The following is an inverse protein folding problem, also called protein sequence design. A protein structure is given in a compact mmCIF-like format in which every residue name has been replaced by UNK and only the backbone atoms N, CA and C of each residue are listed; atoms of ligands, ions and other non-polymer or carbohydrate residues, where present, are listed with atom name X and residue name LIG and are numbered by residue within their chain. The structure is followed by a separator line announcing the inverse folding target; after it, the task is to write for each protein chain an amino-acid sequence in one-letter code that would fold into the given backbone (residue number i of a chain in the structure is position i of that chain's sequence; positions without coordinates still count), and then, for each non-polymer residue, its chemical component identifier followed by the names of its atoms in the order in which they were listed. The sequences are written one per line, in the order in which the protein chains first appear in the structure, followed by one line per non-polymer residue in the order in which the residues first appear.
data_IF_955296676705
#
_entry.id   IF_955296676705
#
_cell.length_a   1.000
_cell.length_b   1.000
_cell.length_c   1.000
_cell.angle_alpha   90.00
_cell.angle_beta   90.00
_cell.angle_gamma   90.00
#
_symmetry.space_group_name_H-M   'P 1'
#
loop_
_entity.id
_entity.type
_entity.pdbx_description
1 polymer ?
#
# COMPACT_ATOMS: atom_id res chain seq x y z
N UNK A 1 -27.72 -6.73 -17.11
CA UNK A 1 -27.40 -5.08 -16.87
C UNK A 1 -29.11 -4.08 -16.38
N UNK A 2 -29.62 -3.76 -15.34
CA UNK A 2 -30.65 -2.88 -15.28
C UNK A 2 -30.92 -2.03 -16.21
N UNK A 3 -31.91 -2.25 -17.79
CA UNK A 3 -32.34 -1.40 -18.44
C UNK A 3 -33.29 -0.48 -17.51
N UNK A 4 -34.25 -1.33 -17.31
CA UNK A 4 -35.62 -0.01 -16.45
C UNK A 4 -35.35 0.84 -15.50
N UNK A 5 -33.94 1.20 -14.94
CA UNK A 5 -33.70 2.22 -13.84
C UNK A 5 -32.83 2.81 -14.13
N UNK A 6 -32.36 3.21 -16.13
CA UNK A 6 -31.81 3.79 -16.42
C UNK A 6 -32.80 5.48 -16.75
N UNK A 7 -32.02 6.47 -16.46
CA UNK A 7 -32.45 7.76 -16.67
C UNK A 7 -33.12 8.32 -18.22
N UNK A 8 -32.86 7.67 -18.80
CA UNK A 8 -33.18 7.56 -20.33
C UNK A 8 -34.56 7.32 -20.48
N UNK A 9 -35.00 5.95 -19.56
CA UNK A 9 -36.55 5.50 -19.87
C UNK A 9 -37.38 6.37 -19.42
N UNK A 10 -37.24 7.38 -18.47
CA UNK A 10 -38.03 8.60 -17.53
C UNK A 10 -37.85 9.59 -18.83
N UNK A 11 -37.10 9.97 -19.53
CA UNK A 11 -36.81 11.01 -20.44
C UNK A 11 -36.74 11.12 -22.19
N UNK A 12 -37.37 9.42 -22.42
CA UNK A 12 -38.38 9.36 -23.42
C UNK A 12 -39.12 10.45 -23.79
N UNK A 13 -39.71 11.04 -24.79
CA UNK A 13 -40.30 12.03 -25.42
C UNK A 13 -40.09 13.87 -24.48
N UNK A 14 -39.31 13.61 -23.60
CA UNK A 14 -38.41 15.28 -23.50
C UNK A 14 -37.57 15.50 -24.62
N UNK A 15 -37.35 16.69 -25.16
CA UNK A 15 -36.86 17.39 -26.56
C UNK A 15 -35.04 17.47 -26.18
N UNK A 16 -34.53 17.29 -24.98
CA UNK A 16 -33.22 17.87 -24.56
C UNK A 16 -32.76 16.37 -23.76
N UNK A 17 -33.14 15.77 -23.03
CA UNK A 17 -32.97 14.41 -22.50
C UNK A 17 -32.09 14.93 -21.15
N UNK A 18 -31.63 16.19 -20.66
CA UNK A 18 -31.75 17.06 -19.62
C UNK A 18 -30.16 17.48 -19.50
N UNK A 19 -29.72 17.81 -21.37
CA UNK A 19 -28.95 18.28 -21.34
C UNK A 19 -28.99 20.33 -21.76
N UNK A 20 -30.25 20.56 -21.29
CA UNK A 20 -30.87 22.01 -21.87
C UNK A 20 -30.69 22.57 -23.14
N UNK A 21 -31.41 23.51 -23.29
CA UNK A 21 -31.75 23.83 -24.39
C UNK A 21 -30.61 24.36 -25.54
N UNK A 22 -29.74 25.36 -24.90
CA UNK A 22 -28.68 26.21 -25.79
C UNK A 22 -27.47 25.16 -26.02
N UNK A 23 -27.05 24.80 -25.10
CA UNK A 23 -25.59 24.10 -24.82
C UNK A 23 -25.36 22.72 -25.62
N UNK A 24 -26.68 21.90 -25.07
CA UNK A 24 -26.94 20.62 -25.63
C UNK A 24 -25.59 19.47 -25.61
N UNK A 25 -25.63 18.54 -25.59
CA UNK A 25 -24.11 17.03 -25.63
C UNK A 25 -23.73 17.47 -26.74
N UNK A 26 -22.85 18.39 -26.50
CA UNK A 26 -21.77 18.41 -27.81
C UNK A 26 -20.36 17.62 -27.78
N UNK A 27 -19.56 17.14 -28.45
CA UNK A 27 -18.52 16.25 -28.59
C UNK A 27 -17.16 17.09 -27.48
N UNK A 28 -16.05 17.09 -27.71
CA UNK A 28 -14.78 17.30 -26.82
C UNK A 28 -14.75 18.99 -26.87
N UNK A 29 -15.32 19.79 -27.70
CA UNK A 29 -15.47 20.97 -27.33
C UNK A 29 -15.76 21.41 -25.97
N UNK A 30 -17.04 20.80 -25.88
CA UNK A 30 -18.09 21.02 -24.77
C UNK A 30 -17.24 20.49 -23.58
N UNK A 31 -16.55 19.69 -23.12
CA UNK A 31 -15.77 19.28 -22.20
C UNK A 31 -14.29 19.84 -22.16
N UNK A 32 -14.25 20.97 -23.28
CA UNK A 32 -12.76 21.50 -22.78
C UNK A 32 -11.53 20.66 -23.57
N UNK A 33 -11.79 19.77 -24.65
CA UNK A 33 -10.60 18.84 -24.98
C UNK A 33 -11.30 17.88 -24.48
N UNK A 34 -10.17 16.59 -24.85
CA UNK A 34 -9.82 15.35 -25.02
C UNK A 34 -8.93 14.78 -23.37
N UNK A 35 -9.76 14.16 -22.36
CA UNK A 35 -8.81 13.91 -21.20
C UNK A 35 -8.41 14.63 -20.58
N UNK A 36 -6.99 15.11 -20.52
CA UNK A 36 -6.29 16.00 -19.19
C UNK A 36 -5.78 17.59 -20.17
N UNK A 37 -6.70 17.65 -21.72
CA UNK A 37 -6.21 18.52 -22.35
C UNK A 37 -6.54 20.19 -21.06
N UNK A 38 -5.96 21.24 -21.77
CA UNK A 38 -5.83 22.76 -20.94
C UNK A 38 -5.80 23.09 -19.63
N UNK A 39 -5.03 21.58 -18.83
CA UNK A 39 -4.65 21.39 -17.48
C UNK A 39 -3.78 22.49 -17.23
N UNK A 40 -2.94 23.31 -17.90
CA UNK A 40 -1.88 24.58 -18.08
C UNK A 40 -2.44 25.98 -18.79
N UNK A 41 -3.89 25.85 -18.68
CA UNK A 41 -4.80 26.84 -19.84
C UNK A 41 -6.10 27.10 -18.95
N UNK A 42 -7.19 26.97 -20.12
CA UNK A 42 -8.25 27.31 -19.78
C UNK A 42 -8.92 26.21 -18.89
N UNK A 43 -7.66 25.21 -18.25
CA UNK A 43 -8.44 24.04 -16.57
C UNK A 43 -7.80 24.79 -15.40
N UNK A 44 -7.18 25.52 -16.21
CA UNK A 44 -5.74 25.41 -14.95
C UNK A 44 -6.69 25.89 -13.49
N UNK A 45 -7.31 26.66 -13.44
CA UNK A 45 -7.96 26.23 -11.96
C UNK A 45 -8.54 24.72 -11.64
N UNK A 46 -9.06 24.09 -12.32
CA UNK A 46 -9.48 22.70 -11.75
C UNK A 46 -7.74 22.18 -11.19
N UNK A 47 -6.85 22.25 -11.87
CA UNK A 47 -5.20 21.92 -11.56
C UNK A 47 -4.86 22.03 -10.58
N UNK A 48 -5.30 23.35 -9.80
CA UNK A 48 -4.51 23.80 -8.80
C UNK A 48 -5.68 23.88 -7.64
N UNK A 49 -6.50 24.01 -7.90
CA UNK A 49 -7.91 23.43 -6.46
C UNK A 49 -7.90 21.62 -6.21
N UNK A 50 -7.62 20.60 -7.44
CA UNK A 50 -7.78 19.78 -6.88
C UNK A 50 -6.79 18.25 -7.13
N UNK A 51 -5.63 18.95 -8.53
CA UNK A 51 -4.53 18.59 -8.42
C UNK A 51 -3.11 19.34 -8.40
N UNK A 52 -2.75 19.91 -7.43
CA UNK A 52 -2.03 21.21 -7.22
C UNK A 52 -0.22 20.94 -8.02
N UNK A 53 0.05 18.74 -7.61
CA UNK A 53 1.25 18.48 -7.68
C UNK A 53 1.37 17.56 -9.07
N UNK A 54 -0.10 18.13 -10.10
CA UNK A 54 0.47 17.02 -11.46
C UNK A 54 1.79 17.36 -12.49
N UNK A 55 2.09 18.87 -12.21
CA UNK A 55 3.26 19.36 -13.13
C UNK A 55 4.46 19.56 -12.42
N UNK A 56 4.39 19.33 -11.19
CA UNK A 56 5.55 19.72 -10.04
C UNK A 56 6.75 18.36 -10.74
N UNK A 57 8.06 19.13 -10.40
CA UNK A 57 9.19 18.32 -10.61
C UNK A 57 9.66 18.27 -9.03
N UNK A 58 9.88 17.25 -8.58
CA UNK A 58 10.33 17.50 -7.27
C UNK A 58 11.76 16.05 -6.99
N UNK A 59 12.95 16.92 -6.74
CA UNK A 59 14.11 15.88 -6.33
C UNK A 59 14.45 15.40 -7.29
N UNK A 60 14.94 14.50 -7.88
CA UNK A 60 15.55 13.56 -8.75
C UNK A 60 16.10 12.35 -8.61
N UNK A 61 15.42 11.13 -9.58
CA UNK A 61 15.89 9.91 -9.46
C UNK A 61 16.91 9.20 -9.14
N UNK A 62 17.46 8.72 -8.10
CA UNK A 62 18.93 7.91 -8.15
C UNK A 62 18.79 6.63 -8.82
N UNK A 63 20.15 5.82 -9.24
CA UNK A 63 20.35 4.99 -9.98
C UNK A 63 19.85 4.02 -8.65
N UNK A 64 20.25 4.03 -7.57
CA UNK A 64 19.86 2.93 -6.81
C UNK A 64 18.71 2.60 -6.62
N UNK A 65 17.62 3.61 -6.96
CA UNK A 65 16.26 2.97 -7.32
C UNK A 65 15.64 2.21 -7.88
N UNK A 66 16.84 1.36 -8.78
CA UNK A 66 16.46 0.22 -9.33
C UNK A 66 16.55 -0.64 -8.39
N UNK A 67 17.63 -1.24 -7.36
CA UNK A 67 17.56 -1.80 -6.12
C UNK A 67 16.34 -1.93 -5.90
N UNK A 68 15.80 -3.15 -5.41
CA UNK A 68 14.31 -3.14 -4.52
C UNK A 68 14.34 -2.99 -3.20
N UNK A 69 13.65 -2.14 -2.61
CA UNK A 69 13.84 -2.04 -1.18
C UNK A 69 13.58 -3.51 -0.64
N UNK A 70 14.15 -3.94 0.69
CA UNK A 70 14.45 -4.96 1.09
C UNK A 70 13.14 -5.16 1.91
N UNK A 71 12.44 -6.19 1.90
CA UNK A 71 10.97 -6.59 2.14
C UNK A 71 11.30 -6.78 4.07
N UNK A 72 9.82 -6.02 4.59
CA UNK A 72 10.31 -5.53 5.93
C UNK A 72 8.99 -6.58 6.60
N UNK A 73 9.33 -6.92 7.95
CA UNK A 73 8.49 -7.66 9.01
C UNK A 73 7.84 -6.95 10.00
N UNK A 74 6.93 -7.13 10.74
CA UNK A 74 7.00 -6.51 12.04
C UNK A 74 6.85 -7.44 13.20
N UNK A 75 7.56 -7.24 14.39
CA UNK A 75 6.87 -7.68 15.54
C UNK A 75 5.44 -8.48 15.76
N UNK A 76 4.99 -8.10 15.32
CA UNK A 76 3.61 -8.92 15.86
C UNK A 76 3.24 -9.65 14.56
N UNK A 77 3.91 -9.86 13.53
CA UNK A 77 3.35 -10.65 12.13
C UNK A 77 4.02 -12.31 12.66
N UNK A 78 5.48 -11.97 13.35
CA UNK A 78 6.67 -13.23 13.70
C UNK A 78 5.36 -14.38 14.25
N UNK A 79 4.53 -14.01 15.38
CA UNK A 79 3.29 -15.38 15.24
C UNK A 79 2.96 -16.14 14.18
N UNK A 80 1.80 -15.35 13.28
CA UNK A 80 1.76 -15.97 12.05
C UNK A 80 2.80 -16.64 10.91
N UNK A 81 3.91 -15.76 11.21
CA UNK A 81 5.31 -16.53 10.37
C UNK A 81 5.45 -17.99 11.14
N UNK A 82 5.88 -18.15 12.40
CA UNK A 82 6.11 -19.39 12.93
C UNK A 82 5.14 -20.23 12.80
N UNK A 83 3.56 -19.96 13.02
CA UNK A 83 2.66 -20.78 12.99
C UNK A 83 2.87 -21.30 11.44
N UNK A 84 2.93 -20.27 10.45
CA UNK A 84 3.20 -20.69 8.78
C UNK A 84 4.45 -21.79 8.09
N UNK A 85 5.29 -22.09 9.10
CA UNK A 85 6.30 -22.50 9.00
C UNK A 85 6.88 -23.34 9.84
N UNK A 86 6.75 -23.44 10.75
CA UNK A 86 6.72 -24.44 12.04
C UNK A 86 5.39 -25.70 12.40
N UNK A 87 4.92 -24.82 11.76
CA UNK A 87 3.17 -25.74 12.54
C UNK A 87 2.59 -25.16 13.95
N UNK A 88 1.66 -25.63 14.18
CA UNK A 88 0.92 -24.72 15.03
C UNK A 88 1.55 -25.70 16.48
N UNK A 89 1.98 -26.77 16.27
CA UNK A 89 2.39 -27.90 17.15
C UNK A 89 3.26 -27.26 18.27
N UNK A 90 4.46 -26.77 17.64
CA UNK A 90 5.65 -26.21 18.08
C UNK A 90 5.56 -25.24 19.13
N UNK A 91 4.62 -24.17 18.29
CA UNK A 91 4.59 -23.37 18.95
C UNK A 91 3.48 -23.59 20.11
N UNK A 92 2.75 -24.33 20.38
CA UNK A 92 2.10 -24.56 21.78
C UNK A 92 2.81 -25.53 22.57
N UNK A 93 4.15 -26.24 22.41
CA UNK A 93 4.50 -26.89 22.65
C UNK A 93 5.46 -26.29 23.73
N UNK A 94 5.77 -24.93 23.60
CA UNK A 94 6.82 -24.39 24.32
C UNK A 94 8.69 -24.97 24.00
N UNK A 95 8.49 -25.29 22.78
CA UNK A 95 9.75 -25.96 22.60
C UNK A 95 10.96 -24.83 22.74
N UNK A 96 11.97 -25.86 23.53
CA UNK A 96 13.21 -24.63 24.24
C UNK A 96 13.70 -23.79 23.02
N UNK A 97 13.70 -24.53 21.83
CA UNK A 97 14.45 -23.73 20.60
C UNK A 97 13.30 -23.10 19.20
N UNK A 98 12.54 -22.59 19.78
CA UNK A 98 11.89 -21.76 18.27
C UNK A 98 13.06 -20.50 17.85
N UNK A 99 13.48 -21.16 16.85
CA UNK A 99 14.48 -20.27 15.67
C UNK A 99 13.69 -20.21 14.80
N UNK A 100 13.70 -18.15 14.14
CA UNK A 100 13.40 -18.17 12.67
C UNK A 100 14.20 -17.85 11.95
N UNK A 101 14.44 -17.80 10.40
CA UNK A 101 15.10 -17.49 10.28
C UNK A 101 14.57 -16.19 8.91
N UNK A 102 15.15 -14.89 8.79
CA UNK A 102 14.09 -14.41 8.13
C UNK A 102 14.58 -13.98 6.74
N UNK A 103 16.19 -14.18 7.06
CA UNK A 103 17.09 -13.93 5.70
C UNK A 103 16.75 -14.97 4.92
N UNK A 104 16.26 -16.54 5.16
CA UNK A 104 15.88 -18.08 3.98
C UNK A 104 14.83 -16.65 3.91
N UNK A 105 14.02 -16.67 4.70
CA UNK A 105 12.64 -16.07 4.27
C UNK A 105 11.95 -14.89 2.92
N UNK A 106 13.69 -14.44 3.10
CA UNK A 106 13.34 -13.12 2.29
C UNK A 106 13.40 -11.56 2.63
N UNK A 107 13.46 -11.96 4.37
CA UNK A 107 13.13 -10.22 4.51
C UNK A 107 14.23 -9.99 5.20
N UNK A 108 14.81 -8.87 4.79
CA UNK A 108 15.61 -7.89 5.09
C UNK A 108 15.90 -6.76 6.29
N UNK A 109 14.84 -6.79 6.71
CA UNK A 109 14.63 -6.24 8.00
C UNK A 109 13.37 -6.23 9.06
N UNK A 110 13.33 -6.31 10.58
CA UNK A 110 12.44 -6.37 11.09
C UNK A 110 12.21 -4.85 12.27
N UNK A 111 10.93 -5.21 11.97
CA UNK A 111 10.55 -3.87 13.08
C UNK A 111 9.58 -3.67 13.47
N UNK A 112 9.84 -2.67 14.80
CA UNK A 112 8.92 -2.62 16.21
C UNK A 112 7.35 -2.89 16.29
N UNK A 113 6.68 -2.65 14.92
CA UNK A 113 5.53 -2.86 15.49
C UNK A 113 4.61 -4.35 16.22
N UNK A 114 3.53 -4.01 16.98
CA UNK A 114 2.83 -4.98 17.81
C UNK A 114 3.62 -5.82 18.92
N UNK A 115 3.20 -6.74 19.36
CA UNK A 115 4.16 -7.41 20.56
C UNK A 115 3.82 -9.23 20.29
N UNK A 116 5.05 -9.49 21.24
CA UNK A 116 5.09 -10.82 21.10
C UNK A 116 4.86 -11.60 22.41
N UNK A 117 4.52 -12.20 23.41
CA UNK A 117 4.58 -13.11 23.91
C UNK A 117 5.11 -14.41 24.70
N UNK A 118 6.14 -14.81 23.44
CA UNK A 118 6.91 -16.03 23.23
C UNK A 118 8.38 -15.76 22.65
N UNK A 119 8.84 -16.57 24.00
CA UNK A 119 11.02 -16.21 23.34
C UNK A 119 10.74 -16.69 21.82
N UNK A 120 11.47 -16.05 21.22
CA UNK A 120 12.66 -16.49 19.73
C UNK A 120 13.43 -15.94 19.43
N UNK A 121 14.38 -17.08 19.15
CA UNK A 121 15.40 -16.49 18.33
C UNK A 121 15.35 -16.43 17.00
N UNK A 122 16.08 -15.00 16.30
CA UNK A 122 15.17 -14.21 15.33
C UNK A 122 16.85 -14.31 14.22
N UNK A 123 17.18 -14.75 13.19
CA UNK A 123 18.53 -14.54 12.45
C UNK A 123 17.57 -13.85 11.51
N UNK A 124 18.24 -12.46 11.22
CA UNK A 124 17.59 -11.06 10.26
C UNK A 124 19.10 -10.30 10.21
N UNK A 125 19.11 -9.66 8.91
CA UNK A 125 20.37 -8.93 8.08
C UNK A 125 20.22 -7.19 8.95
N UNK A 126 19.08 -6.99 9.53
CA UNK A 126 18.67 -5.27 10.07
C UNK A 126 17.29 -5.40 10.76
N UNK A 127 17.51 -4.80 11.80
CA UNK A 127 16.78 -4.82 12.70
C UNK A 127 16.37 -3.26 13.44
N UNK A 128 15.45 -2.80 14.23
CA UNK A 128 15.04 -1.47 14.75
C UNK A 128 15.31 -1.56 16.31
N UNK A 129 15.43 -0.39 16.63
CA UNK A 129 15.91 -0.70 18.29
C UNK A 129 14.57 -0.75 19.08
N UNK A 130 13.42 -0.20 18.63
CA UNK A 130 12.30 -0.68 19.00
C UNK A 130 12.07 -1.99 19.05
N UNK A 131 12.55 -3.01 17.91
CA UNK A 131 12.03 -4.40 17.60
C UNK A 131 12.58 -5.34 18.96
N UNK A 132 14.39 -4.98 19.24
CA UNK A 132 15.26 -5.46 19.63
C UNK A 132 14.64 -5.34 20.99
N UNK A 133 14.45 -4.32 21.60
CA UNK A 133 13.95 -3.91 23.17
C UNK A 133 12.40 -4.98 23.36
N UNK A 134 11.83 -5.33 22.55
CA UNK A 134 10.65 -5.82 22.67
C UNK A 134 10.97 -7.60 22.32
N UNK A 135 11.83 -8.11 21.82
CA UNK A 135 12.32 -9.14 21.51
C UNK A 135 13.01 -9.82 22.77
N UNK A 136 13.89 -8.60 23.29
CA UNK A 136 14.43 -9.18 24.64
C UNK A 136 13.81 -9.13 25.67
N UNK A 137 12.93 -8.04 25.58
CA UNK A 137 11.45 -8.35 26.61
C UNK A 137 10.47 -9.54 26.69
N UNK A 138 10.74 -10.14 25.41
CA UNK A 138 9.92 -11.11 25.41
C UNK A 138 10.63 -12.72 25.97
N UNK A 139 12.07 -12.71 25.86
CA UNK A 139 13.10 -13.64 26.52
C UNK A 139 14.03 -14.05 25.09
N UNK A 140 13.60 -13.40 23.97
CA UNK A 140 14.02 -13.75 22.83
C UNK A 140 15.60 -13.85 22.28
N UNK A 141 16.44 -13.62 21.35
CA UNK A 141 17.68 -13.32 21.42
C UNK A 141 17.70 -12.75 19.45
N UNK A 142 18.17 -11.91 18.91
CA UNK A 142 18.58 -11.77 18.02
C UNK A 142 19.65 -11.94 17.16
N UNK A 143 19.59 -12.86 16.56
CA UNK A 143 21.30 -13.00 15.48
C UNK A 143 21.08 -12.63 14.25
N UNK A 144 22.17 -11.64 14.31
CA UNK A 144 22.99 -10.90 13.19
C UNK A 144 23.00 -11.40 12.56
N UNK A 145 22.61 -11.69 10.82
CA UNK A 145 23.24 -12.59 9.58
C UNK A 145 24.35 -11.51 9.26
N UNK A 146 25.27 -11.82 8.48
CA UNK A 146 26.10 -11.52 7.81
C UNK A 146 26.04 -10.81 6.38
#
# INVERSE_FOLDING_TARGET
MPHKLRKSRKQRGSRYCGWGQVGQHRGGGMRGGKGKAGGRKHLWIQTVKYNPDRYKKVGFKPPSSLEKEAETVNVGELRDLVIKTLGTDKVKSGADDLSLDLDSLGYGKLLGRGNIDFPLSIKVSGYTSRALEKIEGAGGQILESE
#
